data_IF_552149916855
#
_entry.id   IF_552149916855
#
_cell.length_a   1.000
_cell.length_b   1.000
_cell.length_c   1.000
_cell.angle_alpha   90.00
_cell.angle_beta   90.00
_cell.angle_gamma   90.00
#
_symmetry.space_group_name_H-M   'P 1'
#
loop_
_entity.id
_entity.type
_entity.pdbx_description
1 polymer ?
#
# COMPACT_ATOMS: atom_id res chain seq x y z
N UNK A 1 -4.84 11.98 -8.24
CA UNK A 1 -6.44 12.17 -7.48
C UNK A 1 -6.48 12.66 -6.45
N UNK A 2 -7.64 13.28 -5.65
CA UNK A 2 -7.74 13.94 -4.66
C UNK A 2 -8.25 13.18 -3.38
N UNK A 3 -8.42 12.86 -1.95
CA UNK A 3 -8.90 12.23 -1.23
C UNK A 3 -9.64 14.10 -0.25
N UNK A 4 -10.80 12.86 0.30
CA UNK A 4 -11.13 13.39 1.83
C UNK A 4 -11.19 12.53 2.67
N UNK A 5 -10.96 12.24 3.89
CA UNK A 5 -11.07 11.18 4.81
C UNK A 5 -11.72 11.92 6.47
N UNK A 6 -12.79 11.87 6.11
CA UNK A 6 -13.40 11.58 7.65
C UNK A 6 -13.16 10.24 8.51
N UNK A 7 -12.37 10.59 9.38
CA UNK A 7 -11.40 9.59 10.43
C UNK A 7 -13.24 9.20 11.10
N UNK A 8 -13.11 7.38 11.26
CA UNK A 8 -13.98 7.17 12.37
C UNK A 8 -12.92 6.53 13.17
N UNK A 9 -12.95 6.48 14.71
CA UNK A 9 -12.40 5.67 15.66
C UNK A 9 -12.94 4.51 15.94
N UNK A 10 -11.92 3.07 15.54
CA UNK A 10 -12.14 1.90 15.42
C UNK A 10 -12.38 1.86 16.55
N UNK A 11 -13.38 0.59 17.03
CA UNK A 11 -13.74 0.52 18.60
C UNK A 11 -12.78 -0.80 18.77
N UNK A 12 -12.64 -1.27 20.02
CA UNK A 12 -11.52 -2.26 20.33
C UNK A 12 -11.61 -3.42 19.38
N UNK A 13 -10.80 -4.02 19.04
CA UNK A 13 -10.96 -5.10 18.38
C UNK A 13 -11.87 -5.29 16.91
N UNK A 14 -11.59 -3.92 15.88
CA UNK A 14 -11.75 -4.08 14.73
C UNK A 14 -13.39 -3.75 14.54
N UNK A 15 -13.68 -3.80 15.69
CA UNK A 15 -15.73 -3.26 15.48
C UNK A 15 -16.11 -1.89 15.29
N UNK A 16 -16.66 -1.85 14.55
CA UNK A 16 -17.32 -0.90 13.98
C UNK A 16 -18.25 0.12 15.16
N UNK A 17 -17.61 1.29 15.81
CA UNK A 17 -18.26 2.11 16.34
C UNK A 17 -19.75 2.89 15.95
N UNK A 18 -20.54 2.20 16.07
CA UNK A 18 -21.67 3.15 15.38
C UNK A 18 -22.28 4.08 15.75
N UNK A 19 -21.78 4.42 16.90
CA UNK A 19 -21.97 5.77 17.62
C UNK A 19 -21.03 7.04 16.93
N UNK A 20 -20.05 6.68 16.22
CA UNK A 20 -19.36 7.32 15.59
C UNK A 20 -19.32 7.25 14.29
N UNK A 21 -19.76 6.27 13.65
CA UNK A 21 -20.18 5.74 12.65
C UNK A 21 -21.05 7.03 11.64
N UNK A 22 -21.93 7.03 12.16
CA UNK A 22 -23.00 7.84 11.49
C UNK A 22 -23.01 9.14 11.47
N UNK A 23 -22.46 9.20 12.51
CA UNK A 23 -21.62 10.98 12.21
C UNK A 23 -20.99 11.49 11.05
N UNK A 24 -19.58 10.67 11.28
CA UNK A 24 -18.83 10.91 10.60
C UNK A 24 -19.57 10.40 8.65
N UNK A 25 -20.68 9.37 8.82
CA UNK A 25 -21.01 9.60 7.46
C UNK A 25 -21.69 10.62 6.94
N UNK A 26 -22.54 11.36 7.59
CA UNK A 26 -23.16 12.46 7.77
C UNK A 26 -21.77 13.91 7.32
N UNK A 27 -21.11 13.47 8.09
CA UNK A 27 -20.19 14.91 7.65
C UNK A 27 -19.50 14.71 6.22
N UNK A 28 -19.54 13.43 6.12
CA UNK A 28 -18.49 13.30 4.46
C UNK A 28 -19.40 13.54 3.41
N UNK A 29 -21.25 13.10 3.51
CA UNK A 29 -22.13 13.47 2.79
C UNK A 29 -21.96 15.01 2.73
N UNK A 30 -22.20 16.10 3.57
CA UNK A 30 -21.94 17.16 3.61
C UNK A 30 -21.26 17.84 3.37
N UNK A 31 -19.81 16.96 2.90
CA UNK A 31 -18.53 17.57 3.02
C UNK A 31 -18.61 17.52 1.16
N UNK A 32 -19.27 16.41 0.34
CA UNK A 32 -19.61 16.17 -0.72
C UNK A 32 -20.41 17.16 -1.35
N UNK A 33 -21.76 17.35 -0.60
CA UNK A 33 -22.57 18.00 -0.87
C UNK A 33 -22.02 19.42 -1.28
N UNK A 34 -21.09 20.39 0.15
CA UNK A 34 -20.59 21.56 -0.57
C UNK A 34 -19.74 21.08 -1.62
N UNK A 35 -18.86 20.51 -2.07
CA UNK A 35 -18.34 20.30 -3.78
C UNK A 35 -18.76 20.21 -4.80
N UNK A 36 -20.25 19.48 -4.37
CA UNK A 36 -21.42 19.54 -5.77
C UNK A 36 -21.64 20.81 -6.04
N UNK A 37 -22.05 21.85 -4.53
CA UNK A 37 -23.11 22.82 -4.91
C UNK A 37 -21.48 24.20 -5.59
N UNK A 38 -20.26 23.23 -6.02
CA UNK A 38 -19.16 24.51 -6.51
C UNK A 38 -18.35 24.82 -5.94
N UNK A 39 -18.02 24.51 -4.32
CA UNK A 39 -17.26 24.66 -3.76
C UNK A 39 -15.78 23.94 -4.07
N UNK A 40 -14.45 24.85 -3.81
CA UNK A 40 -13.35 24.02 -4.33
C UNK A 40 -13.21 22.80 -3.47
N UNK A 41 -13.14 21.78 -4.21
CA UNK A 41 -12.78 20.45 -3.30
C UNK A 41 -11.27 20.74 -2.32
N UNK A 42 -9.96 21.44 -2.75
CA UNK A 42 -8.95 21.38 -2.20
C UNK A 42 -9.37 22.54 -0.41
N UNK A 43 -10.24 23.47 -0.71
CA UNK A 43 -10.73 24.30 0.55
C UNK A 43 -11.62 23.40 1.15
N UNK A 44 -11.94 22.71 0.69
CA UNK A 44 -13.73 22.05 1.92
C UNK A 44 -12.47 20.23 2.45
N UNK A 45 -11.47 20.31 1.34
CA UNK A 45 -9.74 19.05 1.89
C UNK A 45 -9.56 19.81 2.71
N UNK A 46 -9.02 21.14 3.22
CA UNK A 46 -8.11 21.86 4.14
C UNK A 46 -8.85 21.85 5.32
N UNK A 47 -10.39 22.06 5.10
CA UNK A 47 -11.38 22.49 6.12
C UNK A 47 -11.83 21.33 6.92
N UNK A 48 -12.01 19.89 6.55
CA UNK A 48 -12.58 19.36 7.29
C UNK A 48 -11.82 17.72 7.52
N UNK A 49 -10.96 17.30 6.09
CA UNK A 49 -10.20 16.07 5.84
C UNK A 49 -9.29 15.87 7.23
N UNK A 50 -8.87 14.83 7.61
CA UNK A 50 -8.14 14.39 8.61
C UNK A 50 -6.84 13.05 7.79
N UNK A 51 -6.70 13.75 6.50
CA UNK A 51 -5.40 12.64 6.01
C UNK A 51 -4.51 13.63 5.82
N UNK A 52 -3.28 13.53 5.48
CA UNK A 52 -2.27 13.93 5.96
C UNK A 52 -2.41 14.50 4.18
N UNK A 53 -2.77 14.36 3.22
CA UNK A 53 -3.10 15.21 1.81
C UNK A 53 -3.77 16.42 2.02
N UNK A 54 -4.56 16.59 3.27
CA UNK A 54 -5.25 17.79 3.82
C UNK A 54 -4.01 19.29 3.86
N UNK A 55 -2.75 19.15 4.15
CA UNK A 55 -2.22 20.00 3.43
C UNK A 55 -1.58 20.14 2.47
N UNK A 56 -2.22 19.69 1.29
CA UNK A 56 -1.86 20.11 0.01
C UNK A 56 -3.31 20.29 -0.88
N UNK A 57 -4.67 20.52 0.06
CA UNK A 57 -5.96 20.18 -0.69
C UNK A 57 -6.11 19.27 -1.12
N UNK A 58 -5.69 17.89 -0.30
CA UNK A 58 -6.56 16.37 -1.07
C UNK A 58 -5.75 15.94 -1.74
N UNK A 59 -4.72 16.72 -2.55
CA UNK A 59 -4.12 15.99 -3.41
C UNK A 59 -2.90 14.98 -3.40
N UNK A 60 -3.40 14.08 -3.84
CA UNK A 60 -2.20 12.72 -4.39
C UNK A 60 -1.89 12.81 -5.44
N UNK A 61 -0.33 12.43 -5.26
CA UNK A 61 0.10 12.58 -6.57
C UNK A 61 -0.16 11.04 -7.24
N UNK A 62 0.65 10.69 -8.49
CA UNK A 62 0.41 9.68 -8.67
C UNK A 62 0.93 8.39 -8.24
N UNK A 63 0.09 7.36 -7.56
CA UNK A 63 -0.18 6.16 -7.08
C UNK A 63 -0.26 5.46 -7.92
N UNK A 64 0.60 4.22 -7.87
CA UNK A 64 0.06 2.66 -8.26
C UNK A 64 -1.17 2.34 -7.55
N UNK A 65 -2.29 1.98 -8.57
CA UNK A 65 -3.37 1.58 -7.63
C UNK A 65 -3.45 0.42 -6.83
N UNK A 66 -2.41 -0.74 -7.12
CA UNK A 66 -2.05 -1.99 -6.10
C UNK A 66 -1.53 -1.71 -4.91
N UNK A 67 -1.49 -0.33 -4.92
CA UNK A 67 -1.21 0.14 -3.10
C UNK A 67 -2.36 0.52 -2.11
N UNK A 68 -3.48 0.74 -2.74
CA UNK A 68 -4.93 1.24 -2.54
C UNK A 68 -5.76 0.46 -2.47
N UNK A 69 -6.96 0.32 -0.88
CA UNK A 69 -7.69 -0.91 -0.98
C UNK A 69 -8.44 -0.82 -2.12
N UNK A 70 -8.81 -2.42 -2.15
CA UNK A 70 -9.66 -2.65 -3.50
C UNK A 70 -11.16 -1.90 -3.96
N UNK A 71 -11.96 -1.21 -2.45
CA UNK A 71 -12.98 -0.81 -2.67
C UNK A 71 -12.25 0.64 -3.27
N UNK A 72 -11.76 1.25 -2.81
CA UNK A 72 -11.15 2.94 -3.15
C UNK A 72 -11.15 2.49 -4.61
N UNK A 73 -9.65 1.58 -4.99
CA UNK A 73 -9.73 1.55 -6.40
C UNK A 73 -11.09 1.12 -7.49
N UNK A 74 -11.78 0.68 -6.92
CA UNK A 74 -12.98 0.01 -7.67
C UNK A 74 -13.82 1.60 -7.95
N UNK A 75 -14.42 1.86 -6.98
CA UNK A 75 -15.01 3.62 -6.56
C UNK A 75 -14.06 4.26 -7.76
N UNK A 76 -12.03 4.59 -7.63
CA UNK A 76 -11.39 5.22 -8.90
C UNK A 76 -12.05 4.98 -9.72
N UNK A 77 -11.77 3.44 -10.39
CA UNK A 77 -11.49 2.91 -11.70
C UNK A 77 -13.27 3.27 -12.46
N UNK A 78 -14.37 3.71 -11.32
CA UNK A 78 -16.58 4.32 -12.21
C UNK A 78 -16.27 5.46 -12.59
N UNK A 79 -15.24 6.07 -11.55
CA UNK A 79 -15.20 7.98 -12.01
C UNK A 79 -15.12 8.33 -13.32
N UNK A 80 -15.85 9.18 -13.83
CA UNK A 80 -15.35 9.91 -14.71
C UNK A 80 -14.53 11.34 -14.41
N UNK A 81 -13.66 11.96 -15.42
CA UNK A 81 -12.63 13.26 -15.26
C UNK A 81 -13.38 14.22 -14.51
N UNK A 82 -13.02 14.62 -12.84
CA UNK A 82 -13.10 15.62 -11.88
C UNK A 82 -14.81 15.27 -11.26
N UNK A 83 -15.30 13.77 -11.87
CA UNK A 83 -16.20 13.62 -10.96
C UNK A 83 -15.72 13.34 -9.34
N UNK A 84 -16.92 13.34 -8.72
CA UNK A 84 -16.80 12.80 -7.21
C UNK A 84 -17.47 11.69 -6.66
N UNK A 85 -16.85 11.06 -6.37
CA UNK A 85 -17.06 9.63 -5.43
C UNK A 85 -18.56 10.35 -4.42
N UNK A 86 -19.32 8.54 -4.25
CA UNK A 86 -20.10 8.87 -2.94
C UNK A 86 -19.09 8.66 -1.79
N UNK A 87 -19.40 8.65 -0.49
CA UNK A 87 -18.74 8.59 1.11
C UNK A 87 -18.50 6.72 0.33
N UNK A 88 -17.37 6.56 0.71
CA UNK A 88 -16.75 4.99 1.08
C UNK A 88 -16.49 4.96 2.11
N UNK A 89 -16.91 4.11 2.31
CA UNK A 89 -16.52 3.49 4.23
C UNK A 89 -15.33 2.57 3.88
N UNK A 90 -14.17 2.78 4.65
CA UNK A 90 -12.96 1.85 4.74
C UNK A 90 -12.20 1.69 6.14
N UNK A 91 -11.54 1.42 6.64
CA UNK A 91 -11.07 0.58 8.04
C UNK A 91 -10.84 2.15 8.75
N UNK A 92 -10.27 3.08 8.47
CA UNK A 92 -9.89 4.13 8.31
C UNK A 92 -11.24 5.39 8.84
N UNK A 93 -12.34 5.51 7.62
CA UNK A 93 -13.05 6.10 8.11
C UNK A 93 -14.24 6.24 6.60
N UNK A 94 -14.82 7.34 6.27
CA UNK A 94 -15.00 8.08 5.11
C UNK A 94 -14.11 8.43 4.27
N UNK A 95 -14.12 8.24 3.22
CA UNK A 95 -13.30 8.73 1.91
C UNK A 95 -14.22 9.17 0.75
N UNK A 96 -14.09 10.84 0.28
CA UNK A 96 -14.57 11.05 -0.76
C UNK A 96 -13.36 11.11 -1.70
N UNK A 97 -13.52 11.06 -2.64
CA UNK A 97 -12.07 10.47 -4.20
C UNK A 97 -12.89 11.29 -5.30
N UNK A 98 -11.55 12.59 -5.67
CA UNK A 98 -12.17 12.75 -7.36
C UNK A 98 -11.31 12.18 -8.13
N UNK A 99 -11.58 12.19 -9.11
CA UNK A 99 -10.67 11.34 -10.36
C UNK A 99 -10.02 12.93 -10.87
N UNK A 100 -8.54 12.93 -11.26
CA UNK A 100 -8.14 14.00 -11.73
C UNK A 100 -7.65 13.76 -12.97
N UNK A 101 -6.75 12.57 -12.95
CA UNK A 101 -6.24 12.22 -14.17
C UNK A 101 -5.40 10.76 -14.12
N UNK A 102 -5.81 9.92 -14.91
CA UNK A 102 -5.03 8.51 -14.92
C UNK A 102 -3.90 9.04 -16.33
N UNK A 103 -2.72 8.23 -15.72
CA UNK A 103 -1.60 8.43 -16.95
C UNK A 103 -1.85 6.50 -16.94
N UNK A 104 -2.24 6.46 -18.85
CA UNK A 104 -2.37 5.01 -19.31
C UNK A 104 -0.51 4.88 -19.30
N UNK A 105 -0.08 3.40 -18.64
CA UNK A 105 0.87 2.73 -18.83
C UNK A 105 1.68 2.51 -20.47
N UNK A 106 2.23 3.57 -20.82
CA UNK A 106 2.30 3.83 -21.93
C UNK A 106 3.10 1.98 -22.64
N UNK A 107 2.89 0.98 -23.13
CA UNK A 107 3.40 -0.11 -23.16
C UNK A 107 5.11 0.16 -23.85
N UNK A 108 6.11 0.23 -22.73
CA UNK A 108 7.30 0.47 -23.22
C UNK A 108 7.59 -0.68 -24.24
N UNK A 109 8.70 -0.85 -25.20
CA UNK A 109 8.94 -1.58 -26.35
C UNK A 109 9.53 -2.81 -25.67
N UNK A 110 8.96 -4.14 -26.08
CA UNK A 110 8.99 -5.47 -25.35
C UNK A 110 10.95 -5.31 -25.26
N UNK A 111 11.37 -4.98 -25.99
CA UNK A 111 13.07 -4.71 -26.30
C UNK A 111 13.23 -4.34 -24.77
N UNK A 112 12.59 -3.06 -24.43
CA UNK A 112 13.27 -2.32 -22.97
C UNK A 112 12.90 -3.09 -22.36
N UNK A 113 11.69 -3.10 -21.60
CA UNK A 113 10.85 -4.00 -20.84
C UNK A 113 11.33 -5.32 -20.19
N UNK A 114 12.43 -5.89 -21.58
CA UNK A 114 12.97 -6.80 -21.40
C UNK A 114 13.86 -7.05 -20.79
N UNK A 115 14.56 -6.21 -20.62
CA UNK A 115 16.21 -5.78 -19.70
C UNK A 115 15.40 -5.73 -18.31
N UNK A 116 14.36 -5.09 -17.79
CA UNK A 116 14.16 -4.59 -16.57
C UNK A 116 13.20 -5.95 -16.12
N UNK A 117 12.40 -6.67 -16.72
CA UNK A 117 11.72 -7.88 -16.42
C UNK A 117 12.84 -8.92 -16.21
N UNK A 118 13.11 -8.77 -17.35
CA UNK A 118 15.02 -9.78 -16.88
C UNK A 118 15.17 -9.68 -15.88
N UNK A 119 16.04 -8.26 -15.13
CA UNK A 119 16.49 -7.79 -13.98
C UNK A 119 15.57 -8.46 -13.03
N UNK A 120 14.36 -8.63 -12.98
CA UNK A 120 13.09 -8.40 -12.13
C UNK A 120 12.83 -10.00 -11.99
N UNK A 121 12.65 -10.73 -12.61
CA UNK A 121 12.35 -12.32 -12.89
C UNK A 121 13.64 -13.14 -12.98
N UNK A 122 14.62 -12.17 -13.02
CA UNK A 122 15.64 -13.35 -12.77
C UNK A 122 16.70 -12.64 -11.28
N UNK A 123 16.18 -11.64 -10.40
CA UNK A 123 16.52 -11.90 -8.85
C UNK A 123 15.56 -12.73 -8.25
N UNK A 124 14.12 -12.66 -8.46
CA UNK A 124 13.51 -13.53 -7.71
C UNK A 124 13.83 -14.96 -8.06
N UNK A 125 14.21 -15.71 -9.50
CA UNK A 125 14.39 -16.94 -9.70
C UNK A 125 15.87 -16.81 -9.46
N UNK A 126 16.49 -16.03 -9.57
CA UNK A 126 18.24 -16.49 -8.84
C UNK A 126 18.28 -16.46 -6.99
N UNK A 127 17.22 -15.73 -6.78
CA UNK A 127 17.20 -15.82 -4.87
C UNK A 127 16.79 -17.23 -4.89
N UNK A 128 16.03 -18.05 -5.23
CA UNK A 128 15.62 -19.43 -4.71
C UNK A 128 16.38 -20.48 -5.56
N UNK A 129 17.01 -20.05 -6.59
CA UNK A 129 18.51 -21.32 -7.47
C UNK A 129 19.37 -21.16 -6.15
N UNK A 130 19.85 -20.12 -5.78
CA UNK A 130 20.83 -19.68 -4.83
C UNK A 130 20.46 -19.88 -3.86
N UNK A 131 19.70 -19.78 -3.13
CA UNK A 131 19.34 -20.75 -1.61
C UNK A 131 19.76 -21.71 -1.98
N UNK A 132 19.10 -22.82 -3.12
CA UNK A 132 19.09 -24.24 -2.85
C UNK A 132 20.22 -24.46 -3.20
N UNK A 133 21.27 -23.73 -3.71
CA UNK A 133 22.63 -24.31 -4.16
C UNK A 133 23.39 -24.43 -3.10
N UNK A 134 22.96 -23.22 -2.21
CA UNK A 134 24.01 -22.69 -0.69
C UNK A 134 23.59 -23.83 -0.13
N UNK A 135 22.15 -24.17 0.23
CA UNK A 135 21.51 -24.91 0.95
C UNK A 135 22.44 -26.75 0.36
N UNK A 136 22.08 -26.81 -0.74
CA UNK A 136 23.17 -27.88 -0.88
C UNK A 136 23.89 -28.26 -0.39
N UNK A 137 25.14 -27.32 -1.06
CA UNK A 137 26.81 -26.89 -0.68
C UNK A 137 26.29 -27.27 0.90
N UNK A 138 25.40 -26.85 2.01
CA UNK A 138 25.94 -26.54 3.29
C UNK A 138 25.78 -28.20 3.34
N UNK A 139 24.31 -28.87 2.72
CA UNK A 139 24.02 -30.33 3.43
C UNK A 139 25.01 -31.46 2.89
N UNK A 140 25.64 -31.29 1.78
CA UNK A 140 26.89 -32.01 1.49
C UNK A 140 28.20 -32.08 1.88
N UNK A 141 28.51 -30.65 2.54
CA UNK A 141 29.70 -30.01 3.12
C UNK A 141 29.74 -31.51 4.47
N UNK A 142 30.89 -32.19 4.99
CA UNK A 142 31.08 -32.98 6.37
C UNK A 142 32.19 -31.18 6.49
N UNK A 143 31.23 -30.67 7.74
CA UNK A 143 31.59 -30.38 8.92
C UNK A 143 32.69 -30.56 9.68
N UNK A 144 33.83 -30.84 9.83
CA UNK A 144 34.50 -31.04 11.38
C UNK A 144 34.86 -30.19 12.22
N UNK A 145 34.00 -29.74 13.64
CA UNK A 145 34.22 -29.03 14.17
C UNK A 145 35.50 -29.57 14.78
N UNK A 146 36.22 -28.30 15.08
CA UNK A 146 37.48 -28.26 16.32
C UNK A 146 37.31 -27.49 17.40
N UNK A 147 36.25 -26.95 17.65
CA UNK A 147 36.01 -26.66 18.99
C UNK A 147 34.27 -26.63 19.27
N UNK A 148 34.38 -26.97 20.76
CA UNK A 148 32.78 -27.40 20.92
C UNK A 148 31.92 -26.30 20.99
N UNK A 149 32.58 -24.92 21.08
CA UNK A 149 31.94 -23.58 21.08
C UNK A 149 31.39 -22.95 20.05
N UNK A 150 31.98 -23.19 18.48
CA UNK A 150 31.67 -23.21 17.55
C UNK A 150 30.52 -23.76 16.32
N UNK A 151 30.42 -24.92 17.43
CA UNK A 151 28.98 -25.72 16.96
C UNK A 151 27.57 -25.13 17.37
N UNK A 152 28.27 -24.81 18.59
CA UNK A 152 27.03 -24.57 19.49
C UNK A 152 26.43 -22.84 18.63
N UNK A 153 27.39 -22.35 18.79
CA UNK A 153 27.27 -20.86 18.19
C UNK A 153 26.42 -21.00 16.70
N UNK A 154 27.18 -21.86 15.63
CA UNK A 154 26.52 -22.21 14.37
C UNK A 154 24.95 -22.65 14.29
N UNK A 155 24.59 -23.58 15.21
CA UNK A 155 23.52 -24.40 15.25
C UNK A 155 22.39 -23.06 15.65
N UNK A 156 22.57 -22.38 16.95
CA UNK A 156 21.72 -21.40 17.16
C UNK A 156 21.23 -20.05 15.82
N UNK A 157 22.52 -20.00 15.09
CA UNK A 157 22.39 -19.42 13.97
C UNK A 157 21.38 -19.59 12.65
N UNK A 158 21.71 -20.95 12.15
CA UNK A 158 20.50 -21.62 11.62
C UNK A 158 19.13 -21.69 12.01
N UNK A 159 19.43 -21.73 13.33
CA UNK A 159 17.78 -21.88 14.00
C UNK A 159 16.94 -20.58 13.79
N UNK A 160 17.93 -19.57 13.91
CA UNK A 160 16.79 -18.06 13.77
C UNK A 160 16.91 -17.43 12.28
N UNK A 161 17.61 -18.18 11.29
CA UNK A 161 17.51 -17.84 10.03
C UNK A 161 16.53 -17.91 9.07
N UNK A 162 15.81 -18.75 9.58
CA UNK A 162 14.51 -19.20 8.69
C UNK A 162 13.13 -17.86 8.85
N UNK A 163 14.03 -16.79 9.66
CA UNK A 163 12.45 -15.95 10.30
C UNK A 163 12.65 -14.33 9.50
N UNK A 164 13.95 -13.96 9.54
CA UNK A 164 14.10 -12.82 8.83
C UNK A 164 15.85 -12.09 8.36
N UNK A 165 15.80 -12.06 6.39
CA UNK A 165 16.64 -11.44 6.12
C UNK A 165 16.26 -10.07 4.80
N UNK A 166 15.67 -9.21 5.60
CA UNK A 166 15.59 -8.14 4.86
C UNK A 166 16.92 -7.33 4.35
N UNK A 167 17.48 -7.05 2.99
CA UNK A 167 19.30 -6.47 2.94
C UNK A 167 18.18 -5.48 2.56
N UNK A 168 18.72 -4.40 3.98
CA UNK A 168 18.26 -3.36 3.82
C UNK A 168 19.60 -2.32 3.12
N UNK A 169 20.09 -1.18 2.30
CA UNK A 169 20.53 -0.53 1.47
C UNK A 169 21.06 -0.51 0.09
#
# INVERSE_FOLDING_TARGET
>A
MREILIRVAEGIGGTVNVAADDPARHDAEEARLRILAGEDFALVAVAVSDAASKANGGLIGPIDLTFVNDTVQTALLGLVKDEISQPIRTPAGYHILQFVERTEPTPLPFDEVRDMIGNSVFSERRVKEFRSYINRLRTEAVIEWKDAQLEEIFLSYDSESDGNFTIGG
#
